data_IF_814293474029
#
_entry.id   IF_814293474029
#
_cell.length_a   1.000
_cell.length_b   1.000
_cell.length_c   1.000
_cell.angle_alpha   90.00
_cell.angle_beta   90.00
_cell.angle_gamma   90.00
#
_symmetry.space_group_name_H-M   'P 1'
#
loop_
_entity.id
_entity.type
_entity.pdbx_description
1 polymer ?
#
# COMPACT_ATOMS: atom_id res chain seq x y z
N UNK A 1 -8.37 5.51 15.36
CA UNK A 1 -8.56 4.19 14.58
C UNK A 1 -9.58 3.39 15.25
N UNK A 2 -10.38 2.23 14.74
CA UNK A 2 -11.63 1.76 15.25
C UNK A 2 -11.80 1.01 16.49
N UNK A 3 -10.75 1.43 17.77
CA UNK A 3 -11.14 1.07 18.88
C UNK A 3 -11.25 -0.72 19.21
N UNK A 4 -11.70 -1.26 19.88
CA UNK A 4 -11.81 -3.02 19.43
C UNK A 4 -12.10 -3.81 18.45
N UNK A 5 -12.76 -2.77 17.11
CA UNK A 5 -12.52 -3.86 15.82
C UNK A 5 -11.13 -3.47 15.34
N UNK A 6 -10.44 -2.32 15.38
CA UNK A 6 -8.88 -1.86 14.87
C UNK A 6 -7.92 -3.22 15.44
N UNK A 7 -8.62 -3.10 17.04
CA UNK A 7 -8.05 -4.53 17.74
C UNK A 7 -7.76 -6.00 16.90
N UNK A 8 -9.07 -6.11 16.71
CA UNK A 8 -8.91 -7.57 16.38
C UNK A 8 -8.36 -7.87 14.97
N UNK A 9 -8.60 -6.73 14.10
CA UNK A 9 -8.52 -6.89 12.52
C UNK A 9 -6.58 -6.67 12.97
N UNK A 10 -5.92 -6.10 13.65
CA UNK A 10 -4.58 -6.15 14.04
C UNK A 10 -3.98 -7.46 14.27
N UNK A 11 -4.90 -8.15 15.42
CA UNK A 11 -4.45 -9.40 15.89
C UNK A 11 -4.07 -10.54 14.72
N UNK A 12 -5.52 -10.23 13.95
CA UNK A 12 -5.33 -11.26 12.95
C UNK A 12 -4.77 -10.69 11.85
N UNK A 13 -3.77 -9.79 11.60
CA UNK A 13 -3.13 -9.72 10.99
C UNK A 13 -1.60 -10.58 11.12
N UNK A 14 -1.13 -10.48 12.53
CA UNK A 14 0.34 -10.66 13.42
C UNK A 14 -0.25 -12.55 13.66
N UNK A 15 -1.11 -12.86 13.39
CA UNK A 15 -1.22 -14.34 13.57
C UNK A 15 -0.99 -14.48 12.68
N UNK A 16 -1.90 -14.34 10.98
CA UNK A 16 -1.46 -14.62 9.69
C UNK A 16 0.34 -14.51 9.17
N UNK A 17 0.94 -12.93 9.61
CA UNK A 17 2.07 -13.14 9.41
C UNK A 17 2.96 -12.88 10.11
N UNK A 18 2.79 -12.98 11.33
CA UNK A 18 3.89 -13.35 12.42
C UNK A 18 3.71 -15.05 12.55
N UNK A 19 2.85 -15.43 13.81
CA UNK A 19 2.68 -16.62 14.28
C UNK A 19 2.59 -17.94 12.95
N UNK A 20 2.10 -17.66 12.12
CA UNK A 20 1.78 -18.80 11.53
C UNK A 20 3.34 -18.55 10.51
N UNK A 21 4.08 -17.72 10.26
CA UNK A 21 4.94 -18.01 9.60
C UNK A 21 6.27 -18.34 10.24
N UNK A 22 6.33 -18.01 11.59
CA UNK A 22 7.03 -18.50 12.63
C UNK A 22 7.93 -17.31 12.41
N UNK A 23 8.17 -15.78 11.90
CA UNK A 23 8.35 -14.74 12.24
C UNK A 23 8.62 -13.92 13.47
N UNK A 24 9.42 -13.20 13.48
CA UNK A 24 9.17 -12.59 15.03
C UNK A 24 7.50 -11.94 15.16
N UNK A 25 7.30 -11.55 16.62
CA UNK A 25 6.12 -11.02 16.94
C UNK A 25 6.22 -10.16 17.64
N UNK A 26 5.02 -9.17 17.87
CA UNK A 26 5.35 -7.82 18.52
C UNK A 26 6.81 -7.13 18.63
N UNK A 27 6.79 -6.75 20.24
CA UNK A 27 8.15 -6.33 20.79
C UNK A 27 9.49 -6.94 19.74
N UNK A 28 9.20 -7.74 19.33
CA UNK A 28 10.74 -8.18 18.86
C UNK A 28 10.82 -7.94 17.21
N UNK A 29 9.64 -7.64 16.51
CA UNK A 29 9.82 -7.44 14.90
C UNK A 29 10.82 -5.79 15.16
N UNK A 30 11.85 -5.97 14.59
CA UNK A 30 13.36 -5.13 14.50
C UNK A 30 12.43 -3.44 13.34
N UNK A 31 12.90 -2.15 13.62
CA UNK A 31 12.99 -1.06 13.48
C UNK A 31 13.89 -0.90 12.25
N UNK A 32 13.62 -0.49 11.02
CA UNK A 32 14.40 -0.17 10.04
C UNK A 32 15.36 1.06 10.21
N UNK A 33 14.09 2.28 11.08
CA UNK A 33 14.53 3.20 11.62
C UNK A 33 15.43 3.92 12.52
N UNK A 34 15.59 2.65 13.33
CA UNK A 34 15.89 2.78 14.69
C UNK A 34 17.13 1.56 15.14
N UNK A 35 17.51 0.86 14.85
CA UNK A 35 18.24 -0.50 14.67
C UNK A 35 19.08 -0.35 13.47
N UNK A 36 20.22 -1.09 14.23
CA UNK A 36 20.89 -1.14 13.02
C UNK A 36 20.55 -2.21 11.64
N UNK A 37 21.43 -0.84 10.56
CA UNK A 37 21.17 -1.78 9.36
C UNK A 37 21.67 -3.07 8.95
N UNK A 38 22.25 -3.37 9.46
CA UNK A 38 22.86 -4.68 9.63
C UNK A 38 22.05 -5.91 10.35
N UNK A 39 21.14 -5.34 11.20
CA UNK A 39 19.90 -5.90 11.91
C UNK A 39 18.71 -6.71 11.26
N UNK A 40 18.42 -8.01 11.08
CA UNK A 40 17.79 -8.29 9.98
C UNK A 40 16.70 -8.40 11.24
N UNK A 41 15.57 -7.37 10.56
CA UNK A 41 13.99 -7.31 11.10
C UNK A 41 12.71 -8.29 11.55
N UNK A 42 13.15 -9.44 10.51
CA UNK A 42 12.23 -10.28 11.17
C UNK A 42 10.90 -10.39 10.60
N UNK A 43 10.29 -9.22 10.13
CA UNK A 43 8.74 -9.37 9.16
C UNK A 43 8.32 -10.64 8.54
N UNK A 44 7.52 -10.90 9.20
CA UNK A 44 7.04 -12.20 8.57
C UNK A 44 5.40 -11.78 7.35
N UNK A 45 5.14 -12.24 6.26
CA UNK A 45 4.41 -11.81 5.74
C UNK A 45 3.60 -13.04 5.29
N UNK A 46 2.11 -12.65 4.62
CA UNK A 46 1.06 -13.81 4.53
C UNK A 46 0.33 -13.36 3.30
N UNK A 47 0.80 -14.51 2.43
CA UNK A 47 -0.36 -13.99 0.96
C UNK A 47 -1.33 -15.21 0.68
N UNK A 48 -2.35 -14.71 0.80
CA UNK A 48 -3.94 -15.44 0.10
C UNK A 48 -4.35 -15.25 -1.17
N UNK A 49 -4.13 -16.28 -2.14
CA UNK A 49 -4.79 -15.98 -3.73
C UNK A 49 -5.81 -17.36 -3.43
N UNK A 50 -7.30 -16.48 -3.78
CA UNK A 50 -8.56 -17.05 -4.11
C UNK A 50 -8.83 -16.87 -5.48
N UNK A 51 -9.33 -17.86 -5.83
CA UNK A 51 -10.14 -18.00 -7.23
C UNK A 51 -11.44 -17.57 -7.18
N UNK A 52 -11.70 -16.81 -7.65
CA UNK A 52 -13.34 -16.31 -7.04
C UNK A 52 -14.11 -17.32 -7.70
N UNK A 53 -14.17 -17.11 -9.02
CA UNK A 53 -14.54 -17.90 -10.31
C UNK A 53 -15.16 -19.07 -9.73
N UNK A 54 -14.39 -20.40 -9.26
CA UNK A 54 -14.29 -21.43 -8.71
C UNK A 54 -15.69 -21.70 -7.53
N UNK A 55 -16.06 -20.49 -6.86
CA UNK A 55 -16.57 -20.37 -5.91
C UNK A 55 -17.92 -19.51 -6.61
N UNK A 56 -18.04 -18.85 -7.50
CA UNK A 56 -19.03 -17.61 -7.46
C UNK A 56 -18.58 -17.19 -9.22
N UNK A 57 -19.12 -18.32 -10.23
CA UNK A 57 -18.65 -18.48 -11.80
C UNK A 57 -18.86 -16.60 -12.46
N UNK A 58 -19.83 -15.78 -11.77
CA UNK A 58 -19.94 -14.43 -12.02
C UNK A 58 -19.67 -13.56 -11.14
N UNK A 59 -18.53 -13.64 -10.57
CA UNK A 59 -18.08 -12.82 -9.20
C UNK A 59 -17.44 -11.72 -9.80
N UNK A 60 -16.79 -11.64 -11.07
CA UNK A 60 -16.45 -10.45 -11.98
C UNK A 60 -17.45 -9.04 -11.62
N UNK A 61 -19.19 -9.13 -12.88
CA UNK A 61 -19.96 -9.24 -12.73
C UNK A 61 -20.73 -8.43 -11.47
N UNK A 62 -20.42 -9.48 -10.98
CA UNK A 62 -20.83 -8.91 -9.14
C UNK A 62 -20.22 -7.78 -8.46
N UNK A 63 -18.90 -7.94 -8.74
CA UNK A 63 -17.82 -6.90 -8.49
C UNK A 63 -17.94 -5.56 -8.65
N UNK A 64 -17.89 -5.87 -10.02
CA UNK A 64 -18.16 -4.47 -10.79
C UNK A 64 -19.63 -3.70 -10.46
N UNK A 65 -20.91 -4.17 -10.42
CA UNK A 65 -22.08 -3.89 -9.77
C UNK A 65 -21.86 -3.22 -8.22
N UNK A 66 -21.46 -3.87 -7.39
CA UNK A 66 -21.14 -3.65 -5.97
C UNK A 66 -20.55 -2.22 -5.96
N UNK A 67 -18.98 -1.86 -6.75
CA UNK A 67 -18.21 -0.73 -7.14
C UNK A 67 -19.59 0.29 -7.70
N UNK A 68 -20.04 -0.27 -8.91
CA UNK A 68 -21.01 0.91 -9.33
C UNK A 68 -22.40 1.20 -8.48
N UNK A 69 -22.90 0.29 -8.05
CA UNK A 69 -23.88 0.95 -6.84
C UNK A 69 -23.55 1.97 -5.48
N UNK A 70 -22.01 1.54 -5.35
CA UNK A 70 -21.34 2.61 -4.13
C UNK A 70 -21.14 3.67 -4.91
N UNK A 71 -20.76 4.24 -6.01
CA UNK A 71 -20.49 5.35 -6.92
C UNK A 71 -21.95 6.06 -6.52
N UNK A 72 -22.68 5.24 -7.15
CA UNK A 72 -24.38 6.22 -7.18
C UNK A 72 -24.66 6.64 -6.29
N UNK A 73 -24.53 6.38 -4.91
CA UNK A 73 -24.83 6.76 -3.96
C UNK A 73 -24.83 8.52 -3.90
N UNK A 74 -25.77 9.02 -3.06
CA UNK A 74 -26.36 10.85 -3.44
C UNK A 74 -24.89 11.04 -2.41
N UNK A 75 -24.08 12.03 -2.83
CA UNK A 75 -23.25 12.77 -1.71
C UNK A 75 -23.78 14.19 -1.15
N UNK A 76 -23.24 14.43 0.05
CA UNK A 76 -23.74 15.93 0.11
C UNK A 76 -23.61 17.02 -0.47
N UNK A 77 -23.92 18.05 -0.45
CA UNK A 77 -23.83 19.28 -1.34
C UNK A 77 -22.32 19.70 -0.92
N UNK A 78 -21.47 19.95 -2.10
CA UNK A 78 -20.19 20.15 -1.64
C UNK A 78 -19.31 19.19 -1.12
N UNK A 79 -19.87 17.69 -1.29
CA UNK A 79 -18.91 16.55 -0.86
C UNK A 79 -18.39 16.30 -2.34
N UNK A 80 -16.95 15.76 -2.54
CA UNK A 80 -16.21 15.02 -3.37
C UNK A 80 -17.23 13.19 -3.62
N UNK A 81 -17.20 13.03 -5.04
CA UNK A 81 -18.25 11.68 -5.36
C UNK A 81 -17.14 10.73 -4.44
N UNK A 82 -18.14 9.57 -3.85
CA UNK A 82 -18.11 8.04 -3.64
C UNK A 82 -16.46 7.41 -4.19
N UNK A 83 -15.44 7.33 -3.87
CA UNK A 83 -14.57 6.98 -3.67
C UNK A 83 -14.49 5.56 -3.12
N UNK A 84 -13.67 4.51 -3.67
CA UNK A 84 -13.65 2.94 -3.21
C UNK A 84 -11.65 2.54 -3.58
N UNK A 85 -11.76 2.27 -2.55
CA UNK A 85 -10.28 1.27 -2.72
C UNK A 85 -9.21 1.35 -4.06
N UNK A 86 -8.34 1.86 -4.61
CA UNK A 86 -7.98 1.71 -5.82
C UNK A 86 -8.05 2.91 -6.36
N UNK A 87 -9.15 3.81 -5.96
CA UNK A 87 -9.08 4.67 -7.62
C UNK A 87 -8.53 5.99 -7.38
N UNK A 88 -8.30 6.67 -6.40
CA UNK A 88 -7.29 7.57 -5.98
C UNK A 88 -5.82 6.87 -6.32
N UNK A 89 -5.38 5.75 -6.27
CA UNK A 89 -3.65 5.09 -6.77
C UNK A 89 -4.21 5.04 -8.47
N UNK A 90 -5.30 4.43 -9.12
CA UNK A 90 -5.01 4.81 -10.28
C UNK A 90 -4.98 5.66 -10.66
N UNK A 91 -5.72 6.58 -10.36
CA UNK A 91 -5.52 8.28 -11.06
C UNK A 91 -4.15 8.87 -10.98
N UNK A 92 -3.97 8.68 -9.66
CA UNK A 92 -2.27 9.11 -9.01
C UNK A 92 -1.39 8.37 -10.17
N UNK A 93 -1.30 6.75 -10.33
CA UNK A 93 -0.50 6.34 -11.38
C UNK A 93 -0.85 6.75 -12.74
N UNK A 94 -1.50 6.88 -13.37
CA UNK A 94 -1.94 7.67 -14.90
C UNK A 94 -1.63 8.36 -15.31
N UNK A 95 -1.15 9.92 -13.96
CA UNK A 95 -1.27 10.93 -13.81
C UNK A 95 0.68 10.97 -13.68
N UNK A 96 0.97 10.22 -12.87
CA UNK A 96 2.64 10.22 -12.99
C UNK A 96 3.26 9.53 -13.96
N UNK A 97 2.35 8.83 -14.65
CA UNK A 97 2.87 8.14 -16.12
C UNK A 97 2.88 8.97 -17.47
N UNK A 98 2.00 9.80 -17.22
CA UNK A 98 1.77 11.02 -18.02
C UNK A 98 2.76 12.19 -18.25
N UNK A 99 2.81 12.71 -16.88
CA UNK A 99 3.49 13.57 -16.07
C UNK A 99 4.65 13.51 -15.76
N UNK A 100 5.26 12.48 -15.32
CA UNK A 100 6.46 12.35 -14.40
C UNK A 100 6.00 12.41 -12.83
N UNK A 101 6.85 11.80 -11.81
CA UNK A 101 7.15 12.25 -10.13
C UNK A 101 7.47 13.39 -9.54
N UNK A 102 6.52 14.01 -9.05
CA UNK A 102 7.31 15.24 -8.26
C UNK A 102 7.55 15.09 -7.55
N UNK A 103 9.38 14.90 -6.99
CA UNK A 103 9.55 14.51 -5.57
C UNK A 103 9.78 15.30 -4.52
N UNK A 104 9.51 15.34 -3.66
CA UNK A 104 10.39 16.28 -2.82
C UNK A 104 11.64 16.94 -2.90
N UNK A 105 12.18 18.06 -2.40
CA UNK A 105 13.55 18.39 -2.51
C UNK A 105 14.63 17.51 -2.15
N UNK A 106 14.44 17.53 -1.01
CA UNK A 106 15.37 16.29 -0.30
C UNK A 106 15.23 14.81 -0.76
N UNK A 107 14.25 14.49 -1.49
CA UNK A 107 14.13 13.34 -1.89
C UNK A 107 15.31 13.69 -2.88
N UNK A 108 15.11 14.28 -3.83
CA UNK A 108 15.86 14.97 -4.86
C UNK A 108 17.41 14.70 -4.89
N UNK A 109 17.74 15.12 -3.47
CA UNK A 109 18.90 15.74 -2.80
C UNK A 109 19.74 14.25 -2.55
N UNK A 110 19.01 13.38 -1.72
CA UNK A 110 19.20 12.16 -1.31
C UNK A 110 19.53 11.45 -2.47
N UNK A 111 18.83 11.17 -3.33
CA UNK A 111 18.84 10.47 -4.58
C UNK A 111 20.06 11.00 -5.61
N UNK A 112 20.39 12.24 -5.44
CA UNK A 112 21.68 12.57 -6.58
C UNK A 112 23.36 12.12 -5.26
N UNK A 113 23.18 12.33 -3.90
CA UNK A 113 23.89 11.80 -3.38
C UNK A 113 24.24 10.47 -3.42
N UNK A 114 23.28 9.72 -3.43
CA UNK A 114 23.17 8.18 -4.01
C UNK A 114 23.55 7.82 -4.88
N UNK A 115 23.51 8.33 -6.00
CA UNK A 115 24.49 8.21 -7.40
C UNK A 115 25.55 8.69 -7.56
N UNK A 116 25.76 9.66 -6.84
CA UNK A 116 27.00 10.42 -7.05
C UNK A 116 28.52 9.16 -6.03
N UNK A 117 27.82 8.72 -5.08
CA UNK A 117 28.48 7.49 -4.11
C UNK A 117 28.69 6.14 -5.04
N UNK A 118 27.89 6.17 -6.03
CA UNK A 118 27.96 4.70 -6.82
C UNK A 118 28.36 4.71 -8.28
N UNK A 119 28.52 5.87 -8.66
CA UNK A 119 29.31 6.56 -9.93
C UNK A 119 28.13 6.55 -11.07
N UNK A 120 26.89 6.59 -10.46
CA UNK A 120 25.92 6.58 -11.44
C UNK A 120 25.39 8.02 -12.06
N UNK A 121 24.88 8.05 -12.84
CA UNK A 121 23.93 9.39 -13.43
C UNK A 121 22.92 9.67 -12.58
N UNK A 122 22.77 11.03 -12.10
CA UNK A 122 21.37 11.30 -10.80
C UNK A 122 20.30 11.33 -11.61
N UNK A 123 19.23 10.70 -11.28
CA UNK A 123 18.08 10.90 -12.10
C UNK A 123 17.55 12.02 -13.07
N UNK A 124 17.54 12.30 -13.93
CA UNK A 124 17.19 14.14 -14.54
C UNK A 124 15.50 14.32 -13.77
N UNK A 125 15.72 15.47 -13.45
CA UNK A 125 14.37 15.93 -13.10
C UNK A 125 13.33 15.60 -13.77
N UNK A 126 12.12 15.29 -13.67
CA UNK A 126 11.14 15.84 -14.44
C UNK A 126 10.32 16.60 -14.13
N UNK A 127 10.40 17.86 -15.04
CA UNK A 127 10.06 18.90 -14.81
C UNK A 127 8.67 19.05 -14.41
#
# INVERSE_FOLDING_TARGET
MAGHKGYGLCLLVETLSGALTGARMRDKVGSWMKDSPEQVTGHGHFFLAIHAETICPDFGVRAAGLSAGLRSFPVAPGASPMLIPGDLERENEKRARAEGLDLPPDVRESLAGLAQDLGLKAPGGCS
#
